data_IF_094426105524
#
_entry.id   IF_094426105524
#
_cell.length_a   1.000
_cell.length_b   1.000
_cell.length_c   1.000
_cell.angle_alpha   90.00
_cell.angle_beta   90.00
_cell.angle_gamma   90.00
#
_symmetry.space_group_name_H-M   'P 1'
#
loop_
_entity.id
_entity.type
_entity.pdbx_description
1 polymer ?
#
# COMPACT_ATOMS: atom_id res chain seq x y z
N UNK A 1 -5.99 -8.77 9.65
CA UNK A 1 -5.32 -8.70 11.20
C UNK A 1 -5.73 -10.23 11.18
N UNK A 2 -5.87 -10.94 10.56
CA UNK A 2 -6.37 -12.41 10.90
C UNK A 2 -7.82 -12.65 11.44
N UNK A 3 -8.54 -11.69 12.25
CA UNK A 3 -9.91 -12.21 12.69
C UNK A 3 -10.83 -11.51 11.47
N UNK A 4 -10.96 -10.57 10.57
CA UNK A 4 -11.86 -9.94 10.03
C UNK A 4 -11.77 -10.65 8.72
N UNK A 5 -13.18 -10.68 8.14
CA UNK A 5 -13.07 -10.65 6.31
C UNK A 5 -13.81 -9.03 6.24
N UNK A 6 -13.34 -9.10 4.89
CA UNK A 6 -13.85 -7.95 4.26
C UNK A 6 -14.60 -8.46 3.00
N UNK A 7 -15.76 -7.87 2.82
CA UNK A 7 -16.45 -7.80 1.53
C UNK A 7 -16.94 -6.77 1.19
N UNK A 8 -16.44 -6.67 -0.13
CA UNK A 8 -16.22 -5.36 -0.57
C UNK A 8 -17.42 -5.57 -2.10
N UNK A 9 -18.31 -4.78 -2.11
CA UNK A 9 -19.31 -4.74 -3.10
C UNK A 9 -19.49 -3.87 -4.29
N UNK A 10 -18.65 -3.90 -5.67
CA UNK A 10 -19.05 -2.74 -6.69
C UNK A 10 -20.11 -2.97 -6.80
N UNK A 11 -20.74 -1.31 -6.64
CA UNK A 11 -22.21 -1.08 -7.31
C UNK A 11 -22.37 -0.13 -8.56
N UNK A 12 -22.66 -0.68 -9.41
CA UNK A 12 -22.88 0.30 -10.84
C UNK A 12 -23.21 1.60 -10.82
N UNK A 13 -24.37 1.51 -9.50
CA UNK A 13 -24.98 3.23 -9.27
C UNK A 13 -24.61 3.00 -8.18
N UNK A 14 -23.79 4.43 -7.60
CA UNK A 14 -23.27 4.23 -6.66
C UNK A 14 -24.93 4.75 -5.58
N UNK A 15 -24.18 4.48 -4.17
CA UNK A 15 -25.09 4.92 -3.11
C UNK A 15 -25.05 6.23 -2.55
N UNK A 16 -25.78 7.46 -2.51
CA UNK A 16 -25.50 8.99 -2.62
C UNK A 16 -26.02 8.57 -0.65
N UNK A 17 -25.12 9.48 -0.27
CA UNK A 17 -25.22 9.97 1.13
C UNK A 17 -25.11 11.42 1.10
N UNK A 18 -26.14 12.32 0.89
CA UNK A 18 -25.86 13.50 1.03
C UNK A 18 -25.53 14.19 -0.84
N UNK A 19 -24.36 14.48 -0.35
CA UNK A 19 -23.63 15.14 -1.93
C UNK A 19 -22.30 13.79 -1.81
N UNK A 20 -22.29 13.12 -0.95
CA UNK A 20 -21.18 12.02 -1.33
C UNK A 20 -21.99 10.62 -2.03
N UNK A 21 -21.14 10.33 -2.93
CA UNK A 21 -21.44 9.27 -4.21
C UNK A 21 -20.62 7.65 -3.41
N UNK A 22 -20.76 6.69 -3.05
CA UNK A 22 -20.28 5.49 -2.50
C UNK A 22 -20.34 4.67 -4.20
N UNK A 23 -19.08 4.26 -4.45
CA UNK A 23 -19.30 2.93 -5.58
C UNK A 23 -18.81 1.94 -4.96
N UNK A 24 -19.03 1.75 -3.87
CA UNK A 24 -18.44 0.32 -3.31
C UNK A 24 -18.88 0.24 -1.76
N UNK A 25 -18.99 -0.38 -1.55
CA UNK A 25 -19.68 -1.05 -0.43
C UNK A 25 -18.79 -2.25 0.60
N UNK A 26 -18.37 -2.01 1.96
CA UNK A 26 -17.43 -2.89 2.75
C UNK A 26 -18.17 -3.03 3.77
N UNK A 27 -18.17 -4.46 3.81
CA UNK A 27 -18.57 -5.36 4.89
C UNK A 27 -17.47 -5.83 5.50
N UNK A 28 -17.81 -5.49 6.88
CA UNK A 28 -16.65 -5.88 7.89
C UNK A 28 -17.60 -7.49 8.92
N UNK A 29 -17.10 -8.67 8.33
CA UNK A 29 -17.66 -9.53 9.10
C UNK A 29 -16.24 -10.22 10.03
N UNK A 30 -16.47 -10.94 11.45
CA UNK A 30 -15.80 -11.50 12.44
C UNK A 30 -15.56 -12.79 11.90
N UNK A 31 -14.41 -13.58 11.89
CA UNK A 31 -14.43 -14.71 11.04
C UNK A 31 -15.07 -16.14 12.14
N UNK A 32 -15.44 -15.43 13.04
CA UNK A 32 -15.90 -16.62 14.57
C UNK A 32 -17.59 -16.69 14.15
N UNK A 33 -18.05 -15.78 13.72
CA UNK A 33 -19.55 -15.94 13.57
C UNK A 33 -20.20 -16.41 12.96
N UNK A 34 -20.58 -17.27 13.08
CA UNK A 34 -21.45 -18.25 12.42
C UNK A 34 -22.77 -18.67 12.60
N UNK A 35 -23.97 -18.75 11.70
CA UNK A 35 -25.25 -18.53 11.86
C UNK A 35 -26.00 -19.27 11.17
N UNK A 36 -27.13 -19.67 11.42
CA UNK A 36 -27.67 -21.07 10.68
C UNK A 36 -29.42 -20.04 9.85
N UNK A 37 -29.51 -19.82 8.98
CA UNK A 37 -30.04 -18.95 8.17
C UNK A 37 -31.35 -20.20 7.17
N UNK A 38 -32.74 -19.74 7.45
CA UNK A 38 -34.04 -20.45 7.54
C UNK A 38 -34.18 -20.00 5.98
N UNK A 39 -34.46 -19.76 4.77
CA UNK A 39 -34.73 -19.04 3.70
C UNK A 39 -36.41 -19.08 3.74
N UNK A 40 -37.06 -17.59 3.95
CA UNK A 40 -38.27 -17.56 3.61
C UNK A 40 -38.49 -17.78 2.05
N UNK A 41 -38.41 -19.18 1.48
CA UNK A 41 -38.94 -19.34 -0.03
C UNK A 41 -38.91 -20.87 -0.15
N UNK A 42 -39.76 -21.63 -0.37
CA UNK A 42 -40.51 -23.04 -0.79
C UNK A 42 -38.93 -23.76 -1.28
N UNK A 43 -38.80 -24.91 -1.13
CA UNK A 43 -37.77 -25.69 -1.81
C UNK A 43 -37.97 -25.83 -3.50
N UNK A 44 -39.14 -25.74 -3.69
CA UNK A 44 -39.75 -25.92 -5.04
C UNK A 44 -39.32 -24.93 -5.76
N UNK A 45 -39.69 -23.31 -4.98
CA UNK A 45 -39.28 -21.96 -5.79
C UNK A 45 -37.63 -21.74 -5.92
N UNK A 46 -36.87 -22.48 -4.92
CA UNK A 46 -35.24 -22.17 -5.04
C UNK A 46 -34.80 -23.31 -5.79
N UNK A 47 -35.42 -24.36 -6.06
CA UNK A 47 -35.40 -25.23 -7.36
C UNK A 47 -35.52 -24.42 -8.98
N UNK A 48 -36.71 -23.68 -9.06
CA UNK A 48 -37.22 -23.22 -9.82
C UNK A 48 -36.55 -22.25 -10.48
N UNK A 49 -36.00 -20.95 -9.78
CA UNK A 49 -35.80 -19.77 -9.71
C UNK A 49 -33.87 -19.50 -9.88
N UNK A 50 -33.16 -20.85 -8.95
CA UNK A 50 -32.21 -20.79 -8.53
C UNK A 50 -31.00 -21.94 -8.49
N UNK A 51 -31.84 -22.40 -9.07
CA UNK A 51 -31.72 -24.34 -9.11
C UNK A 51 -31.11 -25.02 -7.78
N UNK A 52 -30.28 -26.09 -7.97
CA UNK A 52 -29.47 -26.75 -6.77
C UNK A 52 -28.21 -26.10 -5.87
N UNK A 53 -28.53 -25.10 -6.36
CA UNK A 53 -27.02 -24.29 -6.19
C UNK A 53 -27.23 -24.16 -4.17
N UNK A 54 -28.51 -23.26 -3.88
CA UNK A 54 -28.63 -22.99 -3.10
C UNK A 54 -29.84 -23.82 -2.54
N UNK A 55 -29.38 -24.43 -0.66
CA UNK A 55 -30.35 -24.84 0.20
C UNK A 55 -31.13 -24.09 1.08
N UNK A 56 -32.08 -24.46 1.35
CA UNK A 56 -33.39 -23.74 1.95
C UNK A 56 -33.08 -23.61 3.38
N UNK A 57 -31.84 -24.18 3.95
CA UNK A 57 -30.90 -23.91 5.37
C UNK A 57 -29.91 -23.63 5.28
N UNK A 58 -29.04 -22.66 5.38
CA UNK A 58 -27.92 -22.19 5.19
C UNK A 58 -27.33 -22.25 6.42
N UNK A 59 -26.03 -23.31 6.90
CA UNK A 59 -25.40 -23.00 8.68
C UNK A 59 -23.83 -23.11 7.70
N UNK A 60 -23.02 -21.91 8.91
CA UNK A 60 -21.90 -21.70 8.87
C UNK A 60 -21.35 -20.54 8.98
N UNK A 61 -19.66 -20.27 8.88
CA UNK A 61 -19.65 -18.90 8.73
C UNK A 61 -20.74 -17.46 7.88
N UNK A 62 -20.86 -16.50 8.47
CA UNK A 62 -21.28 -15.50 8.31
C UNK A 62 -21.27 -14.92 6.95
N UNK A 63 -20.26 -14.84 6.63
CA UNK A 63 -19.58 -14.31 5.51
C UNK A 63 -19.41 -15.42 4.17
N UNK A 64 -19.54 -16.46 4.29
CA UNK A 64 -20.10 -17.99 3.63
C UNK A 64 -21.31 -17.65 2.69
N UNK A 65 -22.31 -18.12 4.00
CA UNK A 65 -23.32 -17.79 3.64
C UNK A 65 -23.92 -16.79 2.51
N UNK A 66 -23.50 -15.45 3.27
CA UNK A 66 -23.67 -14.62 2.34
C UNK A 66 -23.01 -14.34 0.94
N UNK A 67 -21.95 -15.31 0.79
CA UNK A 67 -21.04 -15.39 -0.46
C UNK A 67 -22.14 -16.14 -1.05
N UNK A 68 -22.21 -17.31 -0.75
CA UNK A 68 -23.34 -18.06 -1.74
C UNK A 68 -24.36 -17.78 -1.99
N UNK A 69 -25.31 -17.34 -1.28
CA UNK A 69 -26.57 -16.06 -1.79
C UNK A 69 -26.06 -15.27 -2.40
N UNK A 70 -25.02 -14.31 -2.71
CA UNK A 70 -24.90 -13.61 -3.24
C UNK A 70 -24.56 -14.08 -5.10
N UNK A 71 -23.96 -15.09 -4.13
CA UNK A 71 -23.47 -15.61 -5.86
C UNK A 71 -24.52 -16.47 -6.64
N UNK A 72 -25.70 -16.91 -6.03
CA UNK A 72 -26.82 -17.40 -6.45
C UNK A 72 -27.89 -16.53 -7.31
N UNK A 73 -27.91 -14.99 -6.48
CA UNK A 73 -28.83 -14.56 -6.64
C UNK A 73 -28.28 -13.11 -7.72
N UNK A 74 -26.80 -12.91 -7.67
CA UNK A 74 -26.24 -12.03 -8.61
C UNK A 74 -25.84 -12.81 -9.63
N UNK A 75 -25.23 -13.93 -9.80
CA UNK A 75 -24.57 -14.90 -10.94
C UNK A 75 -23.37 -14.17 -11.35
N UNK A 76 -22.92 -13.35 -10.36
CA UNK A 76 -21.56 -13.05 -10.41
C UNK A 76 -20.38 -13.69 -9.74
N UNK A 77 -19.01 -14.12 -10.25
CA UNK A 77 -18.08 -14.84 -9.71
C UNK A 77 -17.47 -13.93 -8.45
N UNK A 78 -17.06 -14.52 -7.25
CA UNK A 78 -16.76 -13.64 -6.33
C UNK A 78 -15.02 -13.86 -6.42
N UNK A 79 -14.75 -13.22 -6.76
CA UNK A 79 -12.85 -12.75 -6.67
C UNK A 79 -12.38 -13.23 -5.16
N UNK A 80 -11.73 -13.77 -4.85
CA UNK A 80 -11.27 -14.16 -3.74
C UNK A 80 -9.52 -14.09 -3.50
N UNK A 81 -8.77 -13.64 -2.89
CA UNK A 81 -7.21 -13.19 -3.00
C UNK A 81 -6.90 -14.91 -3.04
N UNK A 82 -5.81 -14.29 -4.12
CA UNK A 82 -5.08 -15.85 -4.82
C UNK A 82 -3.85 -15.68 -5.31
N UNK A 83 -2.85 -16.24 -5.11
CA UNK A 83 -1.62 -16.61 -6.02
C UNK A 83 -0.50 -15.20 -5.80
N UNK A 84 -1.05 -14.47 -4.45
CA UNK A 84 0.20 -13.23 -3.25
C UNK A 84 0.04 -14.43 -2.41
N UNK A 85 1.11 -14.23 -1.85
CA UNK A 85 1.51 -14.07 -0.71
C UNK A 85 2.53 -13.00 -0.03
N UNK A 86 2.57 -12.71 0.84
CA UNK A 86 3.40 -11.42 1.39
C UNK A 86 4.56 -12.28 2.03
N UNK A 87 5.69 -11.09 2.62
CA UNK A 87 6.67 -11.73 3.13
C UNK A 87 6.22 -12.36 5.07
N UNK A 88 5.18 -12.68 5.21
CA UNK A 88 4.56 -12.37 6.32
C UNK A 88 3.37 -13.54 6.54
N UNK A 89 3.55 -14.03 5.06
CA UNK A 89 1.98 -15.72 4.91
C UNK A 89 0.71 -15.00 4.58
N UNK A 90 0.47 -13.23 4.27
CA UNK A 90 -0.71 -12.91 4.29
C UNK A 90 -1.22 -12.22 2.80
N UNK A 91 -2.39 -12.71 2.84
CA UNK A 91 -2.55 -11.93 1.01
C UNK A 91 -2.73 -10.81 0.87
N UNK A 92 -1.99 -9.90 1.46
CA UNK A 92 -2.14 -8.40 1.67
C UNK A 92 -1.15 -7.45 2.20
N UNK A 93 -1.18 -6.54 1.60
CA UNK A 93 0.58 -5.56 2.24
C UNK A 93 -0.51 -4.16 2.62
N UNK A 94 0.26 -3.76 4.06
CA UNK A 94 -0.31 -3.12 4.49
C UNK A 94 0.66 -1.26 3.89
N UNK A 95 0.03 -0.92 3.51
CA UNK A 95 -0.18 0.62 2.65
C UNK A 95 -1.16 1.83 2.92
N UNK A 96 -0.83 3.10 2.74
CA UNK A 96 -1.21 3.95 3.06
C UNK A 96 -1.56 4.47 1.23
N UNK A 97 -2.94 4.87 0.95
CA UNK A 97 -3.55 5.51 0.05
C UNK A 97 -3.50 6.97 0.49
N UNK A 98 -2.89 7.93 0.03
CA UNK A 98 -2.99 9.34 0.33
C UNK A 98 -2.45 9.46 1.97
N UNK A 99 -3.53 10.15 2.46
CA UNK A 99 -3.26 10.20 4.26
C UNK A 99 -4.45 9.11 5.16
N UNK A 100 -4.26 8.08 4.59
CA UNK A 100 -5.42 6.53 5.10
C UNK A 100 -4.84 5.36 5.00
N UNK A 101 -4.65 4.60 5.97
CA UNK A 101 -3.89 3.70 6.52
C UNK A 101 -4.84 2.51 5.70
N UNK A 102 -4.33 1.27 4.77
CA UNK A 102 -5.29 0.51 4.52
C UNK A 102 -4.51 -0.83 4.18
N UNK A 103 -4.71 -1.59 2.89
CA UNK A 103 -4.26 -2.83 2.92
C UNK A 103 -4.35 -2.96 1.44
N UNK A 104 -3.41 -3.31 0.80
CA UNK A 104 -3.39 -3.19 -1.22
C UNK A 104 -3.79 -5.15 -1.01
N UNK A 105 -4.76 -5.69 -1.77
CA UNK A 105 -4.56 -6.98 -1.98
C UNK A 105 -4.16 -7.16 -3.35
N UNK A 106 -2.94 -8.10 -4.02
CA UNK A 106 -3.00 -8.18 -5.00
C UNK A 106 -3.83 -9.27 -5.71
N UNK A 107 -4.78 -9.50 -6.38
CA UNK A 107 -5.24 -10.45 -7.03
C UNK A 107 -5.47 -11.09 -8.15
N UNK A 108 -5.98 -12.25 -8.82
CA UNK A 108 -5.14 -12.80 -9.69
C UNK A 108 -5.35 -12.02 -11.07
N UNK A 109 -5.87 -11.12 -11.46
CA UNK A 109 -6.85 -9.84 -12.69
C UNK A 109 -6.54 -8.78 -11.95
N UNK A 110 -6.32 -8.02 -11.12
CA UNK A 110 -6.51 -7.05 -10.52
C UNK A 110 -6.06 -6.20 -8.83
N UNK A 111 -5.43 -5.39 -8.49
CA UNK A 111 -5.35 -4.76 -7.13
C UNK A 111 -6.50 -4.01 -6.72
N UNK A 112 -6.98 -4.42 -5.02
CA UNK A 112 -7.51 -4.27 -4.47
C UNK A 112 -6.90 -3.35 -3.23
N UNK A 113 -7.55 -1.66 -2.91
CA UNK A 113 -7.13 -1.24 -1.70
C UNK A 113 -8.12 -1.50 -0.71
N UNK A 114 -8.02 -1.36 0.50
CA UNK A 114 -8.78 -1.28 1.72
C UNK A 114 -8.45 -0.54 2.49
N UNK A 115 -9.29 0.18 3.11
CA UNK A 115 -10.66 0.16 3.45
C UNK A 115 -11.29 1.77 2.81
N UNK A 116 -10.76 2.39 3.13
CA UNK A 116 -10.83 4.19 2.56
C UNK A 116 -9.51 4.92 2.13
N UNK A 117 -9.87 5.30 0.78
CA UNK A 117 -10.75 5.39 -0.05
C UNK A 117 -11.04 3.84 -1.02
N UNK A 118 -11.54 2.93 -1.29
CA UNK A 118 -11.50 1.71 -1.71
C UNK A 118 -11.18 2.12 -3.41
N UNK A 119 -10.08 1.15 -3.64
CA UNK A 119 -9.45 1.22 -5.04
C UNK A 119 -9.68 0.07 -5.53
N UNK A 120 -10.23 -0.42 -6.36
CA UNK A 120 -10.42 -1.56 -7.48
C UNK A 120 -9.83 -1.31 -9.15
N UNK A 121 -8.37 -1.80 -9.32
CA UNK A 121 -7.58 -1.23 -10.64
C UNK A 121 -7.56 -3.15 -11.51
N UNK A 122 -8.42 -3.32 -12.11
CA UNK A 122 -7.86 -4.19 -13.45
C UNK A 122 -6.07 -4.02 -13.88
N UNK A 123 -5.59 -5.43 -14.18
CA UNK A 123 -4.31 -5.49 -14.74
C UNK A 123 -4.06 -5.19 -15.83
N UNK A 124 -6.33 -5.04 -16.60
CA UNK A 124 -5.73 -4.88 -18.05
C UNK A 124 -5.74 -3.29 -18.60
N UNK A 125 -6.04 -2.28 -17.07
CA UNK A 125 -5.91 -1.01 -17.41
C UNK A 125 -4.68 -0.44 -16.68
N UNK A 126 -3.84 -1.07 -16.11
CA UNK A 126 -3.13 -0.85 -16.31
C UNK A 126 -1.77 -0.37 -17.22
N UNK A 127 -1.47 0.92 -16.86
CA UNK A 127 -0.31 1.09 -18.22
C UNK A 127 1.21 0.89 -17.87
N UNK A 128 1.82 1.38 -16.94
CA UNK A 128 2.92 0.65 -16.06
C UNK A 128 2.69 0.69 -14.30
N UNK A 129 3.78 0.32 -13.89
CA UNK A 129 3.71 0.27 -11.93
C UNK A 129 5.30 1.11 -11.93
N UNK A 130 5.27 2.30 -10.69
CA UNK A 130 6.60 2.66 -10.77
C UNK A 130 7.00 2.31 -9.20
N UNK A 131 8.37 1.81 -8.67
CA UNK A 131 8.51 1.94 -7.28
C UNK A 131 9.35 3.22 -7.22
N UNK A 132 9.08 4.13 -5.91
CA UNK A 132 9.77 5.08 -5.39
C UNK A 132 10.25 4.73 -4.30
N UNK A 133 11.35 5.46 -4.23
CA UNK A 133 12.14 5.51 -2.20
C UNK A 133 12.64 4.10 -2.70
N UNK A 134 13.04 3.56 -3.67
CA UNK A 134 13.96 2.23 -2.92
C UNK A 134 15.42 3.02 -3.60
N UNK A 135 16.28 3.01 -2.20
CA UNK A 135 17.44 3.38 -2.07
C UNK A 135 18.36 2.64 -1.79
N UNK A 136 19.33 2.35 -2.30
CA UNK A 136 20.47 1.57 -2.20
C UNK A 136 21.10 2.33 -0.38
N UNK A 137 20.79 3.56 -0.59
CA UNK A 137 21.85 3.99 1.18
C UNK A 137 21.25 3.19 2.28
N UNK A 138 21.11 2.23 2.86
CA UNK A 138 20.41 1.38 3.78
C UNK A 138 20.47 1.99 5.19
N UNK A 139 20.13 3.93 4.99
CA UNK A 139 20.39 3.99 6.89
C UNK A 139 19.07 4.78 6.63
N UNK A 140 18.06 4.86 5.92
CA UNK A 140 16.73 6.07 6.06
C UNK A 140 15.56 5.47 5.94
N UNK A 141 15.55 4.72 4.93
CA UNK A 141 13.82 3.99 4.72
C UNK A 141 13.64 2.82 5.14
N UNK A 142 13.46 2.53 5.96
CA UNK A 142 11.58 1.08 6.23
C UNK A 142 11.15 0.64 5.08
N UNK A 143 10.72 1.68 4.37
CA UNK A 143 9.28 1.56 3.31
C UNK A 143 9.90 2.12 2.29
N UNK A 144 9.07 1.70 1.25
CA UNK A 144 8.99 1.90 -0.36
C UNK A 144 7.72 2.06 -0.40
N UNK A 145 7.55 3.25 -1.69
CA UNK A 145 6.20 3.61 -2.21
C UNK A 145 5.90 2.85 -3.88
N UNK A 146 4.64 2.92 -3.90
CA UNK A 146 3.88 2.20 -5.14
C UNK A 146 3.10 2.82 -5.68
N UNK A 147 3.47 3.95 -7.50
CA UNK A 147 2.02 4.39 -8.19
C UNK A 147 1.98 3.83 -9.14
N UNK A 148 0.63 3.15 -9.26
CA UNK A 148 0.62 2.37 -10.09
C UNK A 148 0.02 3.56 -11.32
N UNK A 149 -0.26 3.41 -12.84
CA UNK A 149 -0.78 4.36 -13.64
C UNK A 149 -1.15 3.39 -14.71
N UNK A 150 -2.52 3.96 -14.71
CA UNK A 150 -3.57 3.18 -15.62
C UNK A 150 -3.54 4.08 -16.93
N UNK A 151 -4.76 3.93 -17.76
CA UNK A 151 -4.73 4.96 -18.55
C UNK A 151 -5.88 6.30 -18.42
N UNK A 152 -6.28 5.98 -17.00
CA UNK A 152 -7.58 7.14 -16.71
C UNK A 152 -6.74 8.07 -15.15
N UNK A 153 -5.91 7.05 -14.20
CA UNK A 153 -5.92 7.30 -13.22
C UNK A 153 -4.53 7.18 -12.81
N UNK A 154 -4.05 7.62 -11.71
CA UNK A 154 -3.13 7.19 -10.93
C UNK A 154 -3.00 7.00 -9.59
N UNK A 155 -2.80 5.98 -9.12
CA UNK A 155 -3.45 5.28 -7.39
C UNK A 155 -1.58 5.17 -7.05
N UNK A 156 -0.87 6.06 -6.16
CA UNK A 156 -0.22 6.03 -5.27
C UNK A 156 -0.20 5.24 -3.77
N UNK A 157 0.16 4.66 -3.22
CA UNK A 157 0.50 3.99 -2.10
C UNK A 157 1.59 4.02 -1.71
N UNK A 158 1.58 4.66 -0.79
CA UNK A 158 2.84 4.88 0.62
C UNK A 158 3.39 4.50 1.43
N UNK A 159 4.39 3.82 2.19
CA UNK A 159 4.46 3.34 3.24
C UNK A 159 4.79 1.76 3.31
N UNK A 160 5.02 1.41 2.22
CA UNK A 160 5.25 -0.58 1.84
C UNK A 160 6.29 -0.71 2.74
N UNK A 161 6.74 -1.40 3.79
CA UNK A 161 7.75 -2.54 4.00
C UNK A 161 8.58 -2.64 3.02
N UNK A 162 9.75 -2.61 3.46
CA UNK A 162 10.64 -3.08 2.53
C UNK A 162 11.15 -4.29 2.03
N UNK A 163 10.47 -5.34 2.92
CA UNK A 163 10.60 -7.06 3.18
C UNK A 163 9.09 -7.45 2.25
N UNK A 164 8.18 -6.49 1.51
CA UNK A 164 7.12 -6.95 0.69
C UNK A 164 7.85 -6.46 -0.75
N UNK A 165 8.79 -6.14 -0.81
CA UNK A 165 9.31 -5.64 -2.46
C UNK A 165 9.38 -7.04 -3.14
N UNK A 166 10.03 -8.23 -2.74
CA UNK A 166 10.62 -9.22 -3.31
C UNK A 166 8.77 -10.36 -3.22
N UNK A 167 8.42 -10.32 -2.91
CA UNK A 167 6.95 -10.85 -3.10
C UNK A 167 6.34 -10.43 -4.26
N UNK A 168 6.04 -8.74 -3.95
CA UNK A 168 5.93 -8.02 -4.62
C UNK A 168 6.12 -8.30 -6.14
N UNK A 169 7.27 -8.13 -6.21
CA UNK A 169 8.09 -8.29 -7.88
C UNK A 169 8.07 -9.61 -8.68
N UNK A 170 7.85 -10.60 -7.57
CA UNK A 170 7.65 -11.97 -7.79
C UNK A 170 6.22 -12.01 -8.97
N UNK A 171 5.63 -11.07 -8.11
CA UNK A 171 4.00 -11.20 -8.71
C UNK A 171 4.00 -10.22 -9.88
N UNK A 172 4.47 -8.82 -9.61
CA UNK A 172 4.35 -8.84 -10.86
C UNK A 172 4.87 -9.34 -12.10
N UNK A 173 6.04 -9.99 -12.17
CA UNK A 173 6.67 -11.13 -13.25
C UNK A 173 5.47 -11.73 -13.78
N UNK A 174 5.11 -12.63 -12.79
CA UNK A 174 4.27 -13.96 -12.85
C UNK A 174 2.97 -13.67 -13.77
N UNK A 175 2.43 -11.88 -13.69
CA UNK A 175 1.16 -11.01 -13.91
C UNK A 175 1.77 -10.42 -15.37
N UNK A 176 3.08 -10.48 -15.58
CA UNK A 176 3.69 -9.83 -16.46
C UNK A 176 2.97 -7.97 -16.82
N UNK A 177 3.13 -7.71 -15.49
CA UNK A 177 3.04 -6.24 -15.30
C UNK A 177 4.12 -5.47 -15.97
N UNK A 178 4.27 -4.33 -16.43
CA UNK A 178 4.74 -3.45 -16.90
C UNK A 178 5.54 -2.68 -16.05
N UNK A 179 6.79 -2.69 -15.43
CA UNK A 179 7.58 -1.60 -14.23
C UNK A 179 8.12 -0.90 -14.84
N UNK A 180 7.98 0.14 -14.21
CA UNK A 180 9.01 1.82 -15.44
C UNK A 180 9.80 1.90 -13.73
N UNK A 181 10.90 2.55 -13.71
CA UNK A 181 11.37 3.20 -13.52
C UNK A 181 11.50 4.76 -12.83
N UNK A 182 11.24 5.31 -11.68
CA UNK A 182 11.06 6.64 -11.31
C UNK A 182 12.09 7.73 -11.97
N UNK A 183 13.26 7.44 -12.66
CA UNK A 183 14.08 8.07 -13.40
C UNK A 183 14.37 7.84 -14.43
N UNK A 184 13.63 7.42 -15.24
CA UNK A 184 14.19 6.67 -16.56
C UNK A 184 13.09 7.15 -17.37
N UNK A 185 12.86 8.16 -18.34
CA UNK A 185 11.86 8.21 -18.80
C UNK A 185 11.77 7.72 -20.53
N UNK A 186 11.08 6.37 -20.30
CA UNK A 186 10.46 5.46 -20.96
C UNK A 186 11.27 4.13 -21.07
N UNK A 187 12.24 3.92 -20.32
CA UNK A 187 12.54 2.47 -20.68
C UNK A 187 11.53 1.52 -19.38
N UNK A 188 10.97 0.49 -20.04
CA UNK A 188 10.14 -0.52 -19.23
C UNK A 188 11.11 -1.53 -18.37
N UNK A 189 11.02 -1.83 -16.85
CA UNK A 189 12.50 -2.88 -16.40
C UNK A 189 11.92 -4.06 -16.85
N UNK A 190 12.87 -4.62 -17.05
CA UNK A 190 13.01 -6.42 -17.48
C UNK A 190 12.77 -6.49 -16.20
N UNK A 191 11.67 -6.52 -15.42
CA UNK A 191 11.58 -7.91 -14.28
C UNK A 191 12.22 -9.16 -13.93
N UNK A 192 12.49 -9.74 -15.27
CA UNK A 192 12.89 -11.05 -15.07
C UNK A 192 14.38 -11.20 -15.49
N UNK A 193 15.11 -9.79 -14.49
CA UNK A 193 16.39 -10.24 -14.59
C UNK A 193 16.48 -10.11 -12.69
N UNK A 194 17.48 -11.54 -12.64
CA UNK A 194 17.71 -11.71 -10.94
C UNK A 194 17.71 -10.70 -9.98
N UNK A 195 19.05 -9.64 -10.71
CA UNK A 195 19.48 -8.55 -10.36
C UNK A 195 18.55 -7.75 -9.65
N UNK A 196 17.33 -7.52 -10.15
CA UNK A 196 16.18 -6.56 -9.65
C UNK A 196 15.67 -7.32 -8.43
N UNK A 197 15.82 -8.79 -8.29
CA UNK A 197 14.84 -9.34 -7.14
C UNK A 197 16.24 -9.19 -5.79
N UNK A 198 17.53 -8.97 -6.34
CA UNK A 198 18.65 -9.21 -5.15
C UNK A 198 19.31 -7.97 -4.89
N UNK A 199 19.01 -7.20 -5.79
CA UNK A 199 19.63 -5.69 -5.35
C UNK A 199 18.94 -4.56 -5.79
N UNK A 200 17.74 -4.38 -4.98
CA UNK A 200 17.17 -3.28 -5.46
C UNK A 200 17.29 -1.61 -5.84
N UNK A 201 18.67 -1.62 -5.34
CA UNK A 201 19.23 -0.24 -5.34
C UNK A 201 20.48 -0.18 -6.75
N UNK A 202 20.72 -1.10 -7.42
CA UNK A 202 21.45 -1.54 -8.96
C UNK A 202 20.58 -0.91 -9.95
N UNK A 203 19.00 -1.11 -9.64
CA UNK A 203 18.28 -0.78 -11.26
C UNK A 203 18.43 0.85 -11.41
N UNK A 204 18.68 2.02 -10.36
CA UNK A 204 19.49 3.39 -11.04
C UNK A 204 20.80 3.20 -10.96
N UNK A 205 21.84 2.14 -11.33
CA UNK A 205 22.79 1.93 -11.17
C UNK A 205 23.28 2.22 -13.03
N UNK A 206 22.31 1.26 -13.51
CA UNK A 206 22.25 0.82 -14.73
C UNK A 206 21.87 2.24 -15.97
N UNK A 207 20.97 2.81 -15.33
CA UNK A 207 20.35 4.06 -15.94
C UNK A 207 21.60 5.08 -15.97
N UNK A 208 22.37 5.16 -15.17
CA UNK A 208 23.46 6.29 -14.73
C UNK A 208 24.89 5.59 -16.04
N UNK A 209 24.81 3.88 -15.74
CA UNK A 209 26.43 3.82 -16.24
C UNK A 209 25.81 3.55 -18.34
N UNK A 210 24.55 3.64 -18.40
CA UNK A 210 24.14 3.77 -20.00
C UNK A 210 24.37 5.25 -20.15
N UNK A 211 24.31 5.97 -20.02
CA UNK A 211 25.30 7.47 -20.35
C UNK A 211 26.63 7.73 -20.29
N UNK A 212 27.41 6.93 -19.76
CA UNK A 212 28.74 6.90 -19.67
C UNK A 212 28.70 6.49 -21.00
N UNK A 213 28.67 5.15 -21.78
CA UNK A 213 29.10 4.37 -22.70
C UNK A 213 28.58 5.00 -23.70
N UNK A 214 27.33 6.14 -24.08
CA UNK A 214 27.31 6.82 -25.36
C UNK A 214 28.28 7.88 -24.99
N UNK A 215 29.25 8.66 -24.47
CA UNK A 215 29.65 9.60 -24.31
C UNK A 215 31.30 9.61 -25.06
N UNK A 216 31.91 8.49 -25.17
CA UNK A 216 33.43 8.07 -25.19
C UNK A 216 33.96 7.74 -26.54
N UNK A 217 33.53 7.50 -27.58
CA UNK A 217 33.34 7.50 -29.00
C UNK A 217 34.27 8.65 -29.54
N UNK A 218 34.98 9.49 -29.36
CA UNK A 218 35.84 10.20 -30.35
C UNK A 218 36.40 10.67 -29.55
N UNK A 219 38.18 10.11 -28.97
CA UNK A 219 39.10 10.90 -29.55
C UNK A 219 41.05 9.88 -28.53
N UNK A 220 41.42 9.44 -29.62
CA UNK A 220 42.65 8.49 -29.59
C UNK A 220 43.55 9.24 -28.64
N UNK A 221 44.30 7.65 -28.10
CA UNK A 221 45.59 7.19 -27.92
C UNK A 221 46.78 8.11 -27.85
N UNK A 222 47.31 7.63 -27.19
CA UNK A 222 48.72 7.25 -25.92
C UNK A 222 48.69 8.66 -25.21
N UNK A 223 49.67 8.32 -24.05
CA UNK A 223 50.59 7.39 -23.94
C UNK A 223 51.46 7.18 -22.02
N UNK A 224 52.03 6.12 -21.93
CA UNK A 224 52.85 5.85 -20.02
C UNK A 224 52.65 7.19 -19.61
N UNK A 225 52.61 7.05 -18.69
CA UNK A 225 53.49 7.43 -17.11
C UNK A 225 53.04 6.76 -15.79
N UNK A 226 53.88 6.72 -15.19
CA UNK A 226 53.77 6.03 -13.61
C UNK A 226 55.05 7.91 -12.96
N UNK A 227 54.06 7.35 -11.98
CA UNK A 227 54.46 8.84 -11.18
C UNK A 227 54.16 8.44 -9.33
N UNK A 228 55.00 8.76 -8.77
CA UNK A 228 55.14 8.45 -7.52
C UNK A 228 54.58 9.64 -6.39
N UNK A 229 53.92 8.92 -5.02
CA UNK A 229 53.71 9.52 -4.33
C UNK A 229 54.32 11.18 -3.66
N UNK A 230 53.36 11.48 -3.15
CA UNK A 230 53.68 12.48 -2.32
C UNK A 230 52.55 13.10 -0.90
N UNK A 231 52.77 12.81 -0.25
CA UNK A 231 52.98 12.95 1.63
C UNK A 231 52.70 14.83 1.55
N UNK A 232 51.56 15.19 2.33
CA UNK A 232 51.37 16.26 2.75
C UNK A 232 50.84 16.10 4.24
N UNK A 233 51.77 16.15 5.23
CA UNK A 233 51.80 16.26 6.42
C UNK A 233 51.79 18.01 6.98
N UNK A 234 51.14 18.49 7.52
CA UNK A 234 51.08 20.01 8.39
C UNK A 234 50.62 19.93 9.55
N UNK A 235 51.33 19.51 10.18
CA UNK A 235 51.51 18.55 11.88
C UNK A 235 50.94 20.74 12.23
N UNK A 236 50.54 20.20 13.61
CA UNK A 236 50.44 21.32 14.73
C UNK A 236 50.29 22.89 15.20
N UNK A 237 49.11 23.19 15.78
CA UNK A 237 49.44 24.05 16.94
C UNK A 237 48.06 23.74 17.52
N UNK A 238 47.65 23.34 19.05
CA UNK A 238 48.49 23.19 20.55
C UNK A 238 47.25 24.33 20.57
N UNK A 239 46.94 23.99 22.40
CA UNK A 239 46.03 24.69 23.04
C UNK A 239 44.42 23.66 23.81
N UNK A 240 44.92 22.58 24.12
CA UNK A 240 45.47 23.03 25.62
C UNK A 240 44.13 23.90 27.02
N UNK A 241 43.15 23.39 27.35
CA UNK A 241 43.45 22.85 28.17
C UNK A 241 41.83 22.38 29.08
N UNK A 242 41.57 21.18 29.87
CA UNK A 242 41.35 20.83 31.21
C UNK A 242 39.71 21.24 31.22
N UNK A 243 38.84 20.36 32.02
CA UNK A 243 39.04 19.11 32.55
C UNK A 243 37.61 18.40 32.96
N UNK A 244 37.87 17.05 33.58
CA UNK A 244 36.79 16.48 34.13
C UNK A 244 36.06 16.33 34.45
N UNK A 245 34.55 15.35 33.90
CA UNK A 245 34.32 14.11 34.94
C UNK A 245 33.47 14.66 35.81
N UNK A 246 32.43 13.25 36.41
CA UNK A 246 31.62 12.24 35.85
C UNK A 246 30.56 11.98 37.05
N UNK A 247 29.70 11.21 36.63
CA UNK A 247 28.57 9.82 37.44
C UNK A 247 27.87 11.36 37.60
N UNK A 248 26.68 10.30 38.38
CA UNK A 248 26.38 9.11 38.00
C UNK A 248 24.76 9.17 38.93
N UNK A 249 23.31 8.91 38.44
CA UNK A 249 22.87 7.93 38.75
C UNK A 249 21.38 8.31 39.80
N UNK A 250 20.28 8.06 39.56
CA UNK A 250 18.75 7.74 40.60
C UNK A 250 18.22 9.28 40.90
N UNK A 251 17.37 9.50 41.37
CA UNK A 251 15.97 8.52 41.80
C UNK A 251 14.70 9.16 41.67
N UNK A 252 13.92 8.38 41.71
CA UNK A 252 12.17 8.90 42.05
C UNK A 252 11.38 9.61 41.25
N UNK A 253 10.58 9.06 40.91
CA UNK A 253 8.84 8.98 41.44
C UNK A 253 7.82 10.16 41.58
N UNK A 254 6.64 10.41 41.12
CA UNK A 254 5.92 10.81 41.68
C UNK A 254 5.01 10.46 40.74
N UNK A 255 3.87 9.95 40.62
CA UNK A 255 1.84 10.01 39.95
C UNK A 255 1.32 11.26 40.55
N UNK A 256 0.61 11.68 39.92
CA UNK A 256 -1.17 11.71 40.55
C UNK A 256 -1.78 11.60 39.21
N UNK A 257 -2.84 10.96 39.14
CA UNK A 257 -4.69 11.17 38.62
C UNK A 257 -4.78 12.53 38.97
N UNK A 258 -6.12 13.14 38.41
CA UNK A 258 -7.31 13.39 39.08
C UNK A 258 -8.35 13.88 38.35
N UNK A 259 -9.47 12.63 37.66
CA UNK A 259 -10.50 13.22 37.19
C UNK A 259 -11.64 14.49 37.64
N UNK A 260 -11.98 14.63 36.66
CA UNK A 260 -13.34 14.91 37.03
C UNK A 260 -13.95 16.36 36.31
N UNK A 261 -15.26 16.41 35.59
CA UNK A 261 -16.48 16.60 35.98
C UNK A 261 -16.94 18.21 35.47
N UNK A 262 -17.50 18.47 34.63
CA UNK A 262 -18.84 19.53 34.94
C UNK A 262 -18.63 20.62 33.82
N UNK A 263 -19.80 20.48 32.80
CA UNK A 263 -21.05 20.87 32.50
C UNK A 263 -21.32 22.46 32.42
N UNK A 264 -21.70 23.00 30.94
CA UNK A 264 -22.35 23.61 30.98
C UNK A 264 -22.96 25.26 30.39
N UNK A 265 -23.53 25.75 29.63
CA UNK A 265 -24.14 26.90 29.24
C UNK A 265 -23.56 27.95 28.72
N UNK A 266 -23.72 28.42 26.83
CA UNK A 266 -24.72 29.08 26.61
C UNK A 266 -25.18 30.77 27.07
N UNK A 267 -25.44 31.19 25.71
CA UNK A 267 -25.58 32.73 25.34
C UNK A 267 -24.20 33.29 24.46
N UNK A 268 -24.72 34.11 23.65
CA UNK A 268 -26.07 34.70 23.17
C UNK A 268 -25.48 35.65 21.73
N UNK A 269 -26.35 36.23 20.87
CA UNK A 269 -26.40 36.34 19.64
C UNK A 269 -26.50 38.09 20.16
N UNK A 270 -25.54 38.69 19.55
CA UNK A 270 -26.25 40.40 19.19
C UNK A 270 -26.25 40.93 17.89
N UNK A 271 -27.17 40.90 17.08
CA UNK A 271 -27.51 41.76 15.70
C UNK A 271 -26.95 43.25 15.80
N UNK A 272 -26.19 44.00 15.01
CA UNK A 272 -25.99 45.25 14.57
C UNK A 272 -26.70 45.35 13.76
N UNK A 273 -27.52 46.59 13.67
CA UNK A 273 -28.18 47.25 11.75
C UNK A 273 -28.31 48.52 11.68
N UNK A 274 -27.82 48.76 11.32
CA UNK A 274 -28.20 50.13 9.99
C UNK A 274 -27.38 50.90 10.68
N UNK A 275 -27.46 52.17 9.42
CA UNK A 275 -27.84 53.04 8.47
C UNK A 275 -26.38 53.18 7.19
N UNK A 276 -26.83 53.12 6.28
CA UNK A 276 -27.77 54.24 5.45
C UNK A 276 -27.39 55.67 5.21
N UNK A 277 -25.80 55.95 4.41
CA UNK A 277 -26.36 57.28 3.66
C UNK A 277 -25.08 56.74 2.31
#
# INVERSE_FOLDING_TARGET
>A
DGLHMMYVISLRSPLRQGQTAHNYCVIQFKKEREESLKLNISEEEINKKYGKELNQELEGPLYDILSRLFKSLIKISIIVPSGFKSEKDTDAVKCSSRAQDGYLYPLLKSFLFVHKPVAYIRHDDIKYLEFNRISEFAAAGRSFDINIVTKDNSYSFTGISKGEYKPLVEYLITKNIKVRNGDDEGKTMDLTNMDILTNPGRVNRRAMADIEEEGLEGMGSQDDSEGEDESFDIDAQEGEDSDLESNGSESLIEESDLEDGGKKKSKSKKKKAKKEE
#
